data_IF_050346291220
#
_entry.id   IF_050346291220
#
_cell.length_a   1.000
_cell.length_b   1.000
_cell.length_c   1.000
_cell.angle_alpha   90.00
_cell.angle_beta   90.00
_cell.angle_gamma   90.00
#
_symmetry.space_group_name_H-M   'P 1'
#
loop_
_entity.id
_entity.type
_entity.pdbx_description
1 polymer ?
#
# COMPACT_ATOMS: atom_id res chain seq x y z
N UNK A 1 -2.09 28.17 16.28
CA UNK A 1 -0.96 28.01 17.19
C UNK A 1 -1.16 27.06 17.94
N UNK A 2 -2.13 26.00 18.37
CA UNK A 2 -2.45 24.65 18.91
C UNK A 2 -2.30 23.62 17.55
N UNK A 3 -2.79 23.63 16.80
CA UNK A 3 -2.28 22.90 15.28
C UNK A 3 -1.01 22.63 14.69
N UNK A 4 -0.46 23.56 14.77
CA UNK A 4 1.50 23.74 14.62
C UNK A 4 2.06 23.10 15.89
N UNK A 5 1.48 23.60 17.03
CA UNK A 5 2.85 22.78 17.96
C UNK A 5 2.16 21.21 18.30
N UNK A 6 1.09 20.46 18.29
CA UNK A 6 0.72 19.52 17.75
C UNK A 6 1.48 18.80 16.64
N UNK A 7 1.25 19.12 15.60
CA UNK A 7 2.25 18.82 14.83
C UNK A 7 3.86 18.61 14.85
N UNK A 8 4.60 19.85 15.26
CA UNK A 8 5.39 19.51 15.71
C UNK A 8 6.59 18.71 17.07
N UNK A 9 5.10 18.36 17.55
CA UNK A 9 4.88 17.27 18.95
C UNK A 9 5.26 15.84 18.15
N UNK A 10 4.14 15.76 17.28
CA UNK A 10 3.90 14.14 16.55
C UNK A 10 5.38 14.31 15.71
N UNK A 11 5.74 15.22 15.28
CA UNK A 11 6.77 15.05 14.12
C UNK A 11 7.87 14.73 15.25
N UNK A 12 8.60 15.20 16.00
CA UNK A 12 9.01 14.89 16.88
C UNK A 12 9.47 13.48 17.13
N UNK A 13 8.17 12.69 17.81
CA UNK A 13 7.91 11.73 18.37
C UNK A 13 8.23 10.31 17.26
N UNK A 14 7.89 11.02 16.02
CA UNK A 14 8.05 10.17 14.89
C UNK A 14 9.62 10.07 14.94
N UNK A 15 10.34 11.02 15.08
CA UNK A 15 11.93 11.41 14.49
C UNK A 15 12.53 10.21 15.89
N UNK A 16 11.87 10.44 17.04
CA UNK A 16 12.10 9.40 18.19
C UNK A 16 11.69 8.12 17.62
N UNK A 17 10.97 7.67 17.44
CA UNK A 17 10.40 6.23 16.94
C UNK A 17 11.10 5.58 16.06
N UNK A 18 11.36 6.17 14.98
CA UNK A 18 12.35 6.28 13.88
C UNK A 18 13.95 5.94 14.28
N UNK A 19 14.52 6.64 15.34
CA UNK A 19 15.59 7.01 15.74
C UNK A 19 16.14 5.39 16.88
N UNK A 20 14.87 4.84 17.49
CA UNK A 20 14.63 3.70 18.17
C UNK A 20 14.34 2.41 17.50
N UNK A 21 13.74 2.99 16.29
CA UNK A 21 14.09 1.68 15.73
C UNK A 21 15.10 1.52 14.66
N UNK A 22 15.87 2.30 14.32
CA UNK A 22 17.04 2.42 14.43
C UNK A 22 17.82 1.99 15.08
N UNK A 23 17.90 1.64 15.93
CA UNK A 23 19.12 1.24 17.19
C UNK A 23 18.70 -0.21 18.02
N UNK A 24 17.29 -0.97 16.72
CA UNK A 24 16.30 -2.21 17.15
C UNK A 24 18.17 -2.77 16.84
N UNK A 25 18.40 -4.13 17.33
CA UNK A 25 19.15 -5.36 16.98
C UNK A 25 18.73 -5.99 15.57
N UNK A 26 19.81 -5.99 14.85
CA UNK A 26 19.74 -6.52 13.61
C UNK A 26 19.32 -7.68 12.96
N UNK A 27 18.80 -8.80 14.32
CA UNK A 27 17.92 -9.44 14.36
C UNK A 27 16.72 -9.32 14.66
N UNK A 28 15.78 -8.05 15.10
CA UNK A 28 14.97 -8.26 15.21
C UNK A 28 14.03 -6.87 14.31
N UNK A 29 12.89 -6.72 14.40
CA UNK A 29 11.71 -5.95 13.03
C UNK A 29 12.14 -6.16 11.71
N UNK A 30 12.71 -7.74 11.70
CA UNK A 30 12.72 -7.81 10.22
C UNK A 30 11.90 -8.51 9.31
N UNK A 31 10.52 -7.77 9.46
CA UNK A 31 9.40 -8.06 8.94
C UNK A 31 9.11 -9.30 8.18
N UNK A 32 9.95 -10.65 8.77
CA UNK A 32 9.43 -11.94 8.67
C UNK A 32 8.81 -12.48 9.92
N UNK A 33 8.34 -11.73 10.89
CA UNK A 33 7.26 -11.95 12.03
C UNK A 33 6.57 -11.49 12.38
N UNK A 34 5.51 -11.79 12.59
CA UNK A 34 4.08 -10.85 12.93
C UNK A 34 3.88 -10.86 14.25
N UNK A 35 5.01 -11.03 14.74
CA UNK A 35 5.03 -10.42 16.97
C UNK A 35 5.57 -9.20 16.85
N UNK A 36 6.37 -8.51 15.93
CA UNK A 36 6.85 -7.28 15.69
C UNK A 36 6.29 -6.20 15.79
N UNK A 37 5.11 -6.57 15.51
CA UNK A 37 3.76 -5.58 15.38
C UNK A 37 3.80 -4.78 16.81
N UNK A 38 3.63 -3.41 17.03
CA UNK A 38 3.86 -3.17 18.74
C UNK A 38 2.56 -2.04 18.15
N UNK A 39 1.60 -2.65 19.22
CA UNK A 39 0.31 -1.69 19.45
C UNK A 39 0.48 0.09 19.49
N UNK A 40 1.70 -0.17 20.94
CA UNK A 40 2.00 1.45 21.46
C UNK A 40 2.81 1.84 20.53
N UNK A 41 3.27 1.65 19.78
CA UNK A 41 3.92 2.59 18.67
C UNK A 41 2.76 2.83 17.46
N UNK A 42 1.80 2.11 17.11
CA UNK A 42 0.63 2.67 16.30
C UNK A 42 -0.11 3.81 16.81
N UNK A 43 -0.26 3.71 18.03
CA UNK A 43 -0.84 4.54 18.96
C UNK A 43 -0.33 6.23 19.22
N UNK A 44 1.28 5.75 18.83
CA UNK A 44 2.16 7.36 19.01
C UNK A 44 2.16 7.73 17.60
N UNK A 45 1.95 6.70 16.95
CA UNK A 45 2.47 7.38 14.99
C UNK A 45 0.92 7.63 14.70
N UNK A 46 -0.14 7.56 15.16
CA UNK A 46 -1.81 7.95 14.58
C UNK A 46 -1.91 9.38 14.87
N UNK A 47 -1.93 10.49 15.90
CA UNK A 47 -1.49 12.20 16.03
C UNK A 47 -1.12 12.52 14.51
N UNK A 48 0.48 12.00 14.22
CA UNK A 48 1.20 12.20 12.94
C UNK A 48 0.56 12.15 11.12
N UNK A 49 -0.36 10.61 11.56
CA UNK A 49 -1.33 10.46 10.59
C UNK A 49 -2.30 11.51 10.43
N UNK A 50 -3.21 11.63 11.69
CA UNK A 50 -4.18 12.48 11.87
C UNK A 50 -3.96 13.90 11.36
N UNK A 51 -3.00 14.68 11.15
CA UNK A 51 -2.29 15.89 10.93
C UNK A 51 -2.20 16.17 8.95
N UNK A 52 -2.09 14.63 9.05
CA UNK A 52 -1.69 14.88 7.37
C UNK A 52 -3.11 14.41 6.95
N UNK A 53 -3.80 13.73 7.76
CA UNK A 53 -5.36 13.33 6.88
C UNK A 53 -6.44 14.84 7.04
N UNK A 54 -6.56 15.43 8.20
CA UNK A 54 -7.36 16.25 7.75
C UNK A 54 -6.03 17.82 7.59
N UNK A 55 -5.32 17.90 7.76
CA UNK A 55 -4.93 19.11 7.31
C UNK A 55 -4.07 19.60 5.94
N UNK A 56 -3.00 18.24 5.74
CA UNK A 56 -1.97 18.49 4.46
C UNK A 56 -2.73 17.79 3.68
N UNK A 57 -3.46 16.44 3.65
CA UNK A 57 -4.47 15.88 2.30
C UNK A 57 -6.08 15.96 2.38
N UNK A 58 -6.13 16.32 3.29
CA UNK A 58 -8.02 16.90 3.52
C UNK A 58 -8.64 15.15 3.07
N UNK A 59 -8.13 14.74 3.71
CA UNK A 59 -8.96 13.40 3.28
C UNK A 59 -10.23 13.09 3.50
N UNK A 60 -10.90 12.47 2.58
CA UNK A 60 -12.28 12.53 2.25
C UNK A 60 -12.66 10.90 1.93
N UNK A 61 -13.47 9.97 2.44
CA UNK A 61 -13.84 8.64 3.00
C UNK A 61 -14.99 8.44 2.84
N UNK A 62 -15.32 7.08 1.95
CA UNK A 62 -16.42 6.59 2.13
C UNK A 62 -16.38 4.59 2.20
N UNK A 63 -17.21 4.51 2.67
CA UNK A 63 -17.56 2.83 2.43
C UNK A 63 -17.02 1.65 3.46
N UNK A 64 -16.81 2.10 4.50
CA UNK A 64 -16.35 1.77 5.63
C UNK A 64 -17.02 0.64 6.36
N UNK A 65 -18.72 0.39 6.20
CA UNK A 65 -19.53 -0.30 6.18
C UNK A 65 -19.72 -1.73 5.32
N UNK A 66 -18.90 -1.05 4.24
CA UNK A 66 -18.77 -2.93 4.00
C UNK A 66 -17.79 -3.49 4.70
N UNK A 67 -16.76 -3.37 5.39
CA UNK A 67 -16.25 -4.09 6.18
C UNK A 67 -17.26 -4.94 7.31
N UNK A 68 -16.95 -6.34 7.82
CA UNK A 68 -17.21 -7.01 7.76
C UNK A 68 -16.98 -6.94 9.55
N UNK A 69 -18.00 -6.65 11.06
CA UNK A 69 -17.79 -6.33 11.74
C UNK A 69 -16.48 -7.38 12.66
N UNK A 70 -16.98 -8.46 12.19
CA UNK A 70 -15.95 -9.87 12.76
C UNK A 70 -15.20 -10.45 11.63
N UNK A 71 -14.31 -10.89 11.48
CA UNK A 71 -13.66 -11.67 10.59
C UNK A 71 -12.77 -11.23 10.16
N UNK A 72 -11.81 -12.03 9.07
CA UNK A 72 -10.76 -11.62 8.03
C UNK A 72 -11.35 -11.38 6.88
N UNK A 73 -10.40 -10.22 6.08
CA UNK A 73 -10.77 -9.86 4.70
C UNK A 73 -9.23 -9.43 4.29
N UNK A 74 -9.13 -9.63 2.82
CA UNK A 74 -8.78 -9.53 2.04
C UNK A 74 -8.57 -8.38 1.47
N UNK A 75 -7.62 -7.30 1.96
CA UNK A 75 -7.92 -5.84 1.28
C UNK A 75 -6.84 -5.85 0.27
N UNK A 76 -7.55 -5.15 -0.95
CA UNK A 76 -6.56 -5.24 -2.04
C UNK A 76 -7.05 -3.34 -2.94
N UNK A 77 -5.85 -3.23 -2.55
CA UNK A 77 -5.64 -1.42 -2.87
C UNK A 77 -5.12 -1.83 -4.37
N UNK A 78 -5.96 -0.50 -4.79
CA UNK A 78 -5.13 0.73 -5.88
C UNK A 78 -4.08 1.54 -5.21
N UNK A 79 -2.79 1.22 -5.69
CA UNK A 79 -1.38 2.02 -5.17
C UNK A 79 -1.10 3.49 -5.97
N UNK A 80 -0.64 4.33 -5.12
CA UNK A 80 -0.21 5.32 -5.63
C UNK A 80 0.58 6.31 -5.00
N UNK A 81 1.60 7.24 -5.44
CA UNK A 81 1.97 8.68 -5.27
C UNK A 81 3.67 8.01 -4.62
N UNK A 82 3.95 6.55 -5.46
CA UNK A 82 5.37 6.13 -5.53
C UNK A 82 5.99 6.03 -3.88
N UNK A 83 7.05 5.94 -3.62
CA UNK A 83 7.68 5.23 -2.34
C UNK A 83 6.91 5.92 -1.03
N UNK A 84 6.11 7.16 -1.05
CA UNK A 84 5.58 7.67 -0.03
C UNK A 84 3.75 7.17 0.55
N UNK A 85 3.10 6.73 -0.66
CA UNK A 85 2.47 6.45 -0.82
C UNK A 85 1.17 6.80 0.42
N UNK A 86 0.85 8.16 0.24
CA UNK A 86 -0.07 8.62 0.88
C UNK A 86 -1.47 8.11 0.96
N UNK A 87 -1.95 7.32 0.21
CA UNK A 87 -3.39 6.63 0.18
C UNK A 87 -3.19 5.67 1.33
N UNK A 88 -2.62 4.81 1.15
CA UNK A 88 -2.35 3.54 2.50
C UNK A 88 -2.33 4.02 3.64
N UNK A 89 -1.38 4.99 3.64
CA UNK A 89 -1.65 5.87 5.32
C UNK A 89 -2.39 6.12 5.67
N UNK A 90 -3.53 7.13 4.97
CA UNK A 90 -4.45 7.68 5.18
C UNK A 90 -5.72 6.68 5.16
N UNK A 91 -5.47 5.10 4.48
CA UNK A 91 -6.34 4.16 4.85
C UNK A 91 -6.25 3.18 6.36
N UNK A 92 -4.68 3.50 6.36
CA UNK A 92 -4.37 2.78 7.99
C UNK A 92 -4.65 3.60 8.74
N UNK A 93 -4.58 4.85 8.76
CA UNK A 93 -5.42 5.90 9.59
C UNK A 93 -6.84 5.56 10.00
N UNK A 94 -7.80 5.69 9.16
CA UNK A 94 -8.66 5.15 8.93
C UNK A 94 -9.39 3.96 9.55
N UNK A 95 -8.20 2.80 9.65
CA UNK A 95 -8.28 1.74 10.07
C UNK A 95 -7.94 1.39 12.00
N UNK A 96 -7.17 2.34 11.85
CA UNK A 96 -6.75 2.45 13.51
C UNK A 96 -7.58 3.14 14.08
N UNK A 97 -8.54 4.44 13.79
CA UNK A 97 -9.14 4.88 13.98
C UNK A 97 -10.79 3.82 14.34
N UNK A 98 -11.03 3.27 13.81
CA UNK A 98 -12.53 2.76 13.64
C UNK A 98 -12.18 1.29 14.16
N UNK A 99 -11.05 0.47 14.37
CA UNK A 99 -10.71 -1.04 14.58
C UNK A 99 -9.73 -0.89 15.89
N UNK A 100 -8.55 -0.13 16.33
CA UNK A 100 -8.29 0.18 17.07
C UNK A 100 -6.35 -0.66 16.68
N UNK A 101 -5.83 -0.75 17.02
CA UNK A 101 -4.80 -1.90 17.30
C UNK A 101 -4.90 -3.63 17.80
N UNK A 102 -6.32 -3.23 18.27
CA UNK A 102 -6.63 -5.36 18.30
C UNK A 102 -7.09 -6.10 17.46
N UNK A 103 -7.82 -5.34 16.16
CA UNK A 103 -8.20 -5.47 15.32
C UNK A 103 -7.10 -6.08 13.75
N UNK A 104 -6.50 -7.09 14.01
CA UNK A 104 -5.20 -6.91 13.05
C UNK A 104 -5.25 -6.78 11.74
N UNK A 105 -4.82 -6.24 10.90
CA UNK A 105 -4.08 -6.33 9.70
C UNK A 105 -2.74 -6.18 9.46
N UNK A 106 -1.97 -6.94 8.48
CA UNK A 106 -0.65 -6.62 7.74
C UNK A 106 -0.56 -6.38 6.70
N UNK A 107 0.36 -5.36 6.16
CA UNK A 107 0.61 -5.43 5.18
C UNK A 107 1.85 -5.62 3.99
N UNK A 108 1.63 -5.98 3.14
CA UNK A 108 2.64 -6.62 2.18
C UNK A 108 3.75 -5.55 1.96
N UNK A 109 4.96 -5.53 2.09
CA UNK A 109 5.84 -4.19 1.12
C UNK A 109 7.16 -5.18 0.82
N UNK A 110 7.31 -4.48 -0.35
CA UNK A 110 8.18 -4.95 -0.79
C UNK A 110 9.59 -5.05 -0.09
N UNK A 111 10.09 -6.25 -0.48
CA UNK A 111 11.64 -6.83 0.36
C UNK A 111 12.67 -5.57 0.40
N UNK A 112 12.72 -5.34 -0.60
CA UNK A 112 14.41 -3.52 -1.19
C UNK A 112 13.73 -2.72 0.37
N UNK A 113 12.75 -2.58 0.57
CA UNK A 113 12.35 -1.40 2.03
C UNK A 113 13.96 -1.85 2.85
N UNK A 114 13.84 -3.07 3.14
CA UNK A 114 14.54 -3.39 4.88
C UNK A 114 15.88 -2.87 4.15
N UNK A 115 16.25 -3.04 3.31
CA UNK A 115 17.58 -3.37 2.27
C UNK A 115 17.80 -1.68 2.49
N UNK A 116 17.17 -0.66 1.74
CA UNK A 116 17.35 0.56 1.37
C UNK A 116 16.76 1.90 2.16
N UNK A 117 15.98 1.00 3.28
CA UNK A 117 15.45 2.32 4.51
C UNK A 117 15.61 1.55 5.86
N UNK A 118 16.73 0.97 5.99
CA UNK A 118 15.90 0.13 7.13
C UNK A 118 15.34 0.94 8.51
N UNK A 119 15.52 2.08 8.82
CA UNK A 119 14.57 2.93 9.80
C UNK A 119 13.26 2.94 9.41
N UNK A 120 13.15 3.01 8.56
CA UNK A 120 11.49 3.48 8.06
C UNK A 120 10.59 2.05 7.88
N UNK A 121 11.81 0.90 7.68
CA UNK A 121 11.53 -0.65 7.59
C UNK A 121 10.84 -1.16 8.85
N UNK A 122 11.87 -0.73 9.67
CA UNK A 122 11.77 -1.19 10.84
C UNK A 122 10.81 -0.47 11.81
N UNK A 123 9.95 0.79 11.78
CA UNK A 123 9.33 1.15 12.03
C UNK A 123 7.49 0.96 11.45
N UNK A 124 8.06 0.69 9.96
CA UNK A 124 6.69 0.57 9.19
C UNK A 124 5.85 -1.54 9.76
N UNK A 125 7.30 -1.78 10.17
CA UNK A 125 6.88 -3.18 10.51
C UNK A 125 6.42 -3.59 12.00
N UNK A 126 6.96 -2.41 13.12
CA UNK A 126 6.00 -2.00 14.13
C UNK A 126 4.75 -1.84 13.90
N UNK A 127 4.08 -1.07 12.56
CA UNK A 127 2.97 -0.69 12.47
C UNK A 127 2.14 -1.95 11.74
N UNK A 128 3.03 -3.16 11.27
CA UNK A 128 2.06 -4.30 10.68
C UNK A 128 2.75 -4.33 9.18
N UNK A 129 3.57 -3.43 8.67
CA UNK A 129 4.02 -4.40 7.24
C UNK A 129 5.48 -5.81 7.70
N UNK A 130 4.92 -6.33 6.98
CA UNK A 130 5.37 -7.61 6.50
C UNK A 130 6.19 -7.80 5.30
N UNK A 131 7.17 -8.92 5.19
CA UNK A 131 7.50 -8.56 2.93
C UNK A 131 6.66 -9.29 3.11
N UNK A 132 6.11 -9.01 1.17
CA UNK A 132 5.65 -9.50 0.14
C UNK A 132 6.41 -10.63 -0.19
N UNK A 133 5.52 -11.46 0.47
CA UNK A 133 5.95 -12.88 0.08
C UNK A 133 4.85 -14.03 0.35
N UNK A 134 4.49 -14.59 0.11
CA UNK A 134 3.51 -15.76 0.16
C UNK A 134 3.41 -16.30 1.35
N UNK A 135 4.30 -16.76 1.97
CA UNK A 135 4.34 -17.53 3.72
C UNK A 135 4.19 -16.20 4.26
N UNK A 136 4.34 -15.13 4.26
CA UNK A 136 3.88 -13.81 5.11
C UNK A 136 2.24 -13.57 5.24
N UNK A 137 1.64 -13.57 4.00
CA UNK A 137 0.20 -13.47 3.37
C UNK A 137 -0.36 -14.64 4.27
N UNK A 138 0.02 -16.02 4.43
CA UNK A 138 -0.12 -16.90 4.83
C UNK A 138 -0.58 -17.03 6.59
N UNK A 139 0.77 -16.69 6.79
CA UNK A 139 0.96 -16.57 8.51
C UNK A 139 -0.05 -15.51 8.59
N UNK A 140 -0.30 -14.15 8.49
CA UNK A 140 -1.11 -13.45 8.63
C UNK A 140 -2.76 -13.79 8.50
N UNK A 141 -3.31 -14.51 7.68
CA UNK A 141 -4.36 -15.12 7.70
C UNK A 141 -4.62 -16.48 8.57
N UNK A 142 -3.35 -17.22 8.58
CA UNK A 142 -3.83 -18.32 9.55
C UNK A 142 -3.82 -18.00 10.68
N UNK A 143 -2.97 -16.65 11.25
CA UNK A 143 -3.78 -15.74 12.71
C UNK A 143 -4.62 -15.27 13.00
N UNK A 144 -5.94 -15.35 11.73
CA UNK A 144 -7.30 -14.35 12.08
C UNK A 144 -6.85 -13.13 11.52
N UNK A 145 -5.83 -12.37 11.35
CA UNK A 145 -5.84 -10.89 11.05
C UNK A 145 -6.08 -11.05 9.31
N UNK A 146 -6.46 -9.96 8.92
CA UNK A 146 -6.86 -9.11 7.44
C UNK A 146 -5.54 -8.99 6.94
N UNK A 147 -5.18 -9.26 5.77
CA UNK A 147 -4.28 -9.09 5.04
C UNK A 147 -4.51 -7.53 3.83
N UNK A 148 -3.53 -6.56 3.70
CA UNK A 148 -3.41 -5.27 2.86
C UNK A 148 -2.42 -5.71 2.12
N UNK A 149 -2.90 -6.10 0.74
CA UNK A 149 -2.24 -6.32 -1.00
C UNK A 149 -2.80 -5.15 -2.03
N UNK A 150 -1.32 -4.86 -2.20
CA UNK A 150 -1.50 -3.97 -3.87
C UNK A 150 -0.45 -4.72 -4.96
N UNK A 151 -1.65 -5.29 -5.71
CA UNK A 151 -1.02 -6.54 -6.06
C UNK A 151 0.13 -5.92 -7.74
N UNK A 152 -0.35 -4.67 -7.88
CA UNK A 152 0.68 -4.17 -9.00
C UNK A 152 2.00 -3.74 -8.55
N UNK A 153 2.23 -3.70 -7.17
CA UNK A 153 3.58 -3.54 -6.36
C UNK A 153 4.27 -1.79 -6.74
N UNK A 154 5.35 -1.84 -7.35
CA UNK A 154 5.97 -0.70 -7.64
C UNK A 154 5.49 -0.33 -9.15
N UNK A 155 5.17 -1.34 -9.83
CA UNK A 155 4.47 -0.56 -10.95
C UNK A 155 3.27 -0.30 -11.30
N UNK A 156 2.45 -0.70 -10.13
CA UNK A 156 0.96 0.73 -9.90
C UNK A 156 1.39 1.75 -9.26
N UNK A 157 2.27 1.86 -8.10
CA UNK A 157 2.66 2.89 -7.13
C UNK A 157 3.01 4.10 -7.95
N UNK A 158 4.26 3.48 -9.05
CA UNK A 158 4.94 4.39 -9.73
C UNK A 158 4.17 4.50 -11.42
N UNK A 159 2.86 4.52 -11.91
CA UNK A 159 2.11 4.12 -13.15
C UNK A 159 2.25 5.59 -13.14
N UNK A 160 2.48 5.70 -14.51
CA UNK A 160 2.49 7.01 -15.49
C UNK A 160 1.20 8.09 -14.97
N UNK A 161 1.19 9.58 -14.86
CA UNK A 161 0.34 9.72 -14.44
C UNK A 161 -1.24 10.09 -15.07
N UNK A 162 -0.75 9.64 -16.64
CA UNK A 162 -1.53 9.38 -17.73
C UNK A 162 -2.53 8.40 -17.36
N UNK A 163 -2.05 7.26 -16.45
CA UNK A 163 -3.17 6.35 -15.93
C UNK A 163 -3.37 6.26 -14.79
N UNK A 164 -3.27 7.14 -13.97
CA UNK A 164 -3.93 7.63 -12.75
C UNK A 164 -5.31 7.27 -12.28
N UNK A 165 -6.15 7.20 -13.24
CA UNK A 165 -7.75 6.79 -13.28
C UNK A 165 -7.61 5.39 -13.48
N UNK A 166 -6.86 4.26 -13.26
CA UNK A 166 -6.72 3.06 -14.08
C UNK A 166 -6.10 2.18 -12.75
N UNK A 167 -7.06 1.06 -12.93
CA UNK A 167 -6.55 -0.80 -12.13
C UNK A 167 -5.92 -0.99 -12.63
N UNK A 168 -4.08 -1.03 -12.04
CA UNK A 168 -3.33 -1.51 -12.47
C UNK A 168 -2.29 -2.69 -11.72
N UNK A 169 -2.80 -3.86 -11.63
CA UNK A 169 -2.41 -5.08 -11.17
C UNK A 169 -1.44 -5.47 -11.73
N UNK A 170 -0.42 -5.17 -12.94
CA UNK A 170 0.14 -5.57 -13.75
C UNK A 170 0.19 -7.59 -14.18
N UNK A 171 -0.83 -8.20 -14.24
CA UNK A 171 -1.61 -9.74 -14.20
C UNK A 171 -1.40 -10.39 -12.86
N UNK A 172 -1.08 -9.79 -12.00
CA UNK A 172 -0.35 -10.58 -10.81
C UNK A 172 -2.15 -10.85 -10.05
N UNK A 173 -1.96 -11.84 -9.96
CA UNK A 173 -3.62 -13.03 -9.72
C UNK A 173 -3.00 -13.86 -8.36
N UNK A 174 -1.95 -13.71 -7.71
CA UNK A 174 -1.65 -14.26 -6.48
C UNK A 174 -2.82 -14.29 -5.02
N UNK A 175 -3.08 -13.00 -5.39
CA UNK A 175 -4.00 -12.73 -4.03
C UNK A 175 -5.19 -13.03 -4.65
N UNK A 176 -5.99 -13.57 -5.63
CA UNK A 176 -7.41 -14.40 -5.64
C UNK A 176 -7.12 -15.13 -5.09
N UNK A 177 -5.92 -16.22 -5.80
CA UNK A 177 -5.57 -17.85 -4.98
C UNK A 177 -5.81 -17.46 -3.75
N UNK A 178 -5.14 -16.61 -2.97
CA UNK A 178 -5.04 -16.54 -1.05
C UNK A 178 -6.67 -16.23 -1.06
N UNK A 179 -7.56 -15.09 -1.88
CA UNK A 179 -8.89 -15.23 -1.36
C UNK A 179 -9.67 -16.72 -1.38
N UNK A 180 -9.51 -17.30 -2.35
CA UNK A 180 -10.43 -18.78 -2.90
C UNK A 180 -9.68 -19.36 -2.00
N UNK A 181 -8.62 -19.89 -1.67
CA UNK A 181 -7.73 -21.07 -0.48
C UNK A 181 -8.57 -20.65 1.02
N UNK A 182 -8.04 -19.00 1.03
CA UNK A 182 -8.78 -18.87 2.42
C UNK A 182 -10.54 -18.42 2.89
N UNK A 183 -10.87 -18.35 1.72
CA UNK A 183 -12.63 -18.31 1.83
C UNK A 183 -12.88 -17.02 2.50
N UNK A 184 -11.80 -15.91 2.10
CA UNK A 184 -12.16 -14.50 2.55
C UNK A 184 -12.98 -13.86 1.65
N UNK A 185 -13.88 -12.80 1.79
CA UNK A 185 -13.97 -11.66 0.98
C UNK A 185 -12.56 -10.64 0.35
N UNK A 186 -12.61 -10.80 -1.06
CA UNK A 186 -12.08 -9.26 -1.19
C UNK A 186 -12.52 -7.77 -1.20
N UNK A 187 -11.73 -7.39 0.11
CA UNK A 187 -12.36 -5.78 -0.23
C UNK A 187 -12.19 -4.67 -1.06
N UNK A 188 -11.97 -4.01 -1.86
CA UNK A 188 -11.57 -3.51 -2.61
C UNK A 188 -11.30 -2.05 -1.87
N UNK A 189 -9.96 -1.15 -2.07
CA UNK A 189 -9.83 0.08 -1.12
C UNK A 189 -8.87 0.68 -2.34
N UNK A 190 -9.96 2.16 -3.12
CA UNK A 190 -9.53 2.75 -4.23
C UNK A 190 -9.45 4.00 -3.61
N UNK A 191 -8.36 4.47 -4.59
CA UNK A 191 -8.12 6.23 -4.19
C UNK A 191 -8.06 7.09 -5.23
N UNK A 192 -8.77 8.77 -5.33
CA UNK A 192 -8.27 9.40 -6.43
C UNK A 192 -7.88 10.77 -5.33
N UNK A 193 -6.86 11.13 -6.45
CA UNK A 193 -6.33 12.45 -5.82
C UNK A 193 -4.66 12.11 -4.98
N UNK A 194 -4.62 10.77 -4.67
CA UNK A 194 -3.29 10.32 -3.88
C UNK A 194 -2.24 10.42 -5.24
N UNK A 195 -2.64 9.85 -6.62
CA UNK A 195 -1.70 10.03 -7.75
C UNK A 195 -1.42 11.56 -8.29
N UNK A 196 -2.10 11.88 -7.92
CA UNK A 196 -1.24 13.74 -8.07
C UNK A 196 -0.60 13.82 -7.21
N UNK A 197 -0.48 13.49 -5.79
CA UNK A 197 0.77 13.66 -4.98
C UNK A 197 1.86 13.87 -5.58
N UNK A 198 2.24 13.09 -6.12
CA UNK A 198 3.18 13.03 -7.98
C UNK A 198 3.30 13.01 -8.47
N UNK A 199 3.85 13.76 -9.77
CA UNK A 199 3.71 13.48 -11.31
C UNK A 199 4.42 12.77 -12.06
N UNK A 200 3.70 12.02 -12.08
CA UNK A 200 5.19 10.88 -12.69
C UNK A 200 4.63 10.44 -14.02
N UNK A 201 5.91 10.70 -15.14
CA UNK A 201 5.84 11.25 -16.71
C UNK A 201 5.69 10.06 -17.50
N UNK A 202 6.68 8.92 -16.91
CA UNK A 202 6.90 7.91 -17.89
C UNK A 202 7.47 6.61 -16.71
N UNK A 203 7.38 5.30 -17.30
CA UNK A 203 8.41 4.68 -16.24
C UNK A 203 9.34 3.64 -17.63
N UNK A 204 10.61 4.07 -17.68
CA UNK A 204 11.88 3.37 -18.60
C UNK A 204 11.77 2.62 -18.09
N UNK A 205 11.78 1.81 -17.35
CA UNK A 205 12.12 -0.22 -16.80
C UNK A 205 12.25 -0.60 -18.12
N UNK A 206 10.81 -0.69 -18.74
CA UNK A 206 11.34 -1.93 -19.89
C UNK A 206 12.64 -1.70 -20.78
N UNK A 207 12.51 -0.45 -21.19
CA UNK A 207 14.03 -0.08 -21.75
C UNK A 207 15.02 -0.14 -21.22
N UNK A 208 15.25 0.46 -19.88
CA UNK A 208 16.44 -0.72 -19.12
C UNK A 208 16.58 -2.24 -18.96
N UNK A 209 15.50 -2.93 -19.20
CA UNK A 209 15.79 -3.94 -18.72
C UNK A 209 16.25 -4.67 -20.10
N UNK A 210 15.70 -3.86 -21.36
CA UNK A 210 16.39 -4.29 -22.78
C UNK A 210 18.02 -4.08 -22.96
N UNK A 211 18.65 -2.91 -22.06
CA UNK A 211 19.47 -2.48 -21.85
C UNK A 211 20.40 -3.67 -21.26
N UNK A 212 20.19 -4.20 -20.21
CA UNK A 212 20.70 -5.45 -18.98
C UNK A 212 20.86 -6.30 -19.93
N UNK A 213 19.70 -6.57 -20.60
CA UNK A 213 19.92 -7.89 -21.51
C UNK A 213 21.14 -8.21 -22.18
N UNK A 214 20.95 -6.69 -22.84
CA UNK A 214 22.34 -6.06 -23.81
C UNK A 214 23.74 -6.38 -23.02
N UNK A 215 24.14 -6.60 -21.55
CA UNK A 215 24.95 -6.59 -20.91
C UNK A 215 25.20 -5.59 -20.22
N UNK A 216 24.07 -4.35 -20.09
CA UNK A 216 24.45 -3.17 -19.23
C UNK A 216 23.98 -3.93 -17.68
N UNK A 217 24.96 -3.17 -16.60
CA UNK A 217 24.69 -3.60 -15.47
C UNK A 217 23.53 -2.90 -14.82
N UNK A 218 22.66 -3.59 -14.04
CA UNK A 218 22.10 -2.78 -12.98
C UNK A 218 22.75 -1.83 -12.15
N UNK A 219 22.21 -0.57 -11.87
CA UNK A 219 22.58 0.08 -11.12
C UNK A 219 23.07 -0.72 -9.39
N UNK A 220 23.92 -0.51 -9.09
CA UNK A 220 24.27 -1.24 -7.46
C UNK A 220 23.85 -2.59 -7.39
N UNK A 221 23.33 -3.35 -8.94
CA UNK A 221 23.48 -4.58 -8.95
C UNK A 221 22.24 -5.82 -8.66
N UNK A 222 21.32 -4.62 -8.75
CA UNK A 222 20.05 -5.03 -7.96
C UNK A 222 19.17 -4.47 -9.13
N UNK A 223 18.32 -5.25 -9.64
CA UNK A 223 16.85 -5.37 -10.31
C UNK A 223 15.33 -3.98 -10.00
N UNK A 224 15.95 -2.30 -9.81
CA UNK A 224 14.87 -1.79 -9.45
C UNK A 224 13.22 -2.09 -9.76
N UNK A 225 13.17 -3.07 -10.59
CA UNK A 225 11.41 -3.29 -10.97
C UNK A 225 10.85 -2.44 -11.39
N UNK A 226 11.13 -0.90 -11.27
CA UNK A 226 10.56 0.01 -12.29
C UNK A 226 11.66 0.92 -11.95
N UNK A 227 11.43 2.27 -13.21
CA UNK A 227 12.45 3.20 -12.87
C UNK A 227 11.30 4.64 -13.69
N UNK A 228 11.15 4.84 -12.81
CA UNK A 228 10.00 6.19 -13.55
C UNK A 228 10.89 7.75 -13.56
N UNK A 229 10.64 8.68 -14.51
CA UNK A 229 10.40 9.67 -14.60
C UNK A 229 9.86 10.50 -14.26
N UNK A 230 9.75 11.19 -13.15
CA UNK A 230 8.62 12.02 -12.06
C UNK A 230 9.27 13.90 -12.12
N UNK A 231 8.22 13.89 -11.55
CA UNK A 231 8.45 15.61 -10.84
C UNK A 231 7.59 15.18 -10.00
N UNK A 232 8.82 15.60 -8.46
CA UNK A 232 8.56 15.75 -7.08
C UNK A 232 9.55 16.54 -6.56
N UNK A 233 8.75 16.82 -5.39
CA UNK A 233 9.95 17.48 -4.40
C UNK A 233 10.79 16.61 -3.13
N UNK A 234 12.43 16.86 -3.19
CA UNK A 234 12.76 18.05 -3.38
C UNK A 234 13.42 18.20 -4.37
N UNK A 235 13.55 17.36 -5.68
CA UNK A 235 14.41 17.23 -6.84
C UNK A 235 13.64 18.12 -7.54
N UNK A 236 12.76 18.38 -7.96
CA UNK A 236 12.34 18.78 -9.08
C UNK A 236 12.05 17.66 -9.86
N UNK A 237 12.67 17.72 -11.18
CA UNK A 237 12.57 16.06 -12.19
C UNK A 237 13.92 15.03 -11.79
N UNK A 238 13.37 14.06 -11.36
CA UNK A 238 13.70 13.08 -10.91
C UNK A 238 13.81 11.76 -11.48
N UNK A 239 14.66 10.91 -11.90
CA UNK A 239 14.62 9.26 -12.66
C UNK A 239 15.12 8.37 -11.77
N UNK A 240 14.34 7.10 -11.78
CA UNK A 240 14.23 6.36 -10.57
C UNK A 240 13.59 6.23 -9.12
N UNK A 241 13.35 5.38 -8.42
CA UNK A 241 12.63 5.80 -7.26
C UNK A 241 12.91 6.09 -6.12
N UNK A 242 13.02 7.78 -6.35
CA UNK A 242 14.06 7.89 -5.05
C UNK A 242 12.49 8.64 -4.18
N UNK A 243 13.06 8.52 -3.08
CA UNK A 243 12.14 9.38 -1.68
C UNK A 243 11.93 10.77 -2.40
N UNK A 244 9.95 10.79 -2.28
CA UNK A 244 9.63 11.91 -2.81
C UNK A 244 8.51 12.49 -0.98
N UNK A 245 8.82 14.10 -1.34
CA UNK A 245 7.78 14.38 -0.26
C UNK A 245 6.10 14.39 -1.13
N UNK A 246 5.58 14.01 -1.05
CA UNK A 246 3.99 14.04 -1.80
C UNK A 246 3.21 15.48 -1.32
N UNK A 247 2.87 16.11 -2.64
CA UNK A 247 2.39 17.18 -2.72
C UNK A 247 0.90 17.54 -1.77
N UNK A 248 0.81 18.20 -1.15
CA UNK A 248 -0.78 18.39 0.00
C UNK A 248 -2.08 18.74 -1.09
N UNK A 249 -2.28 17.39 -2.20
CA UNK A 249 -3.19 17.49 -2.52
C UNK A 249 -4.66 16.84 -1.84
N UNK A 250 -5.88 17.25 -2.01
CA UNK A 250 -7.08 16.39 -1.29
C UNK A 250 -7.34 14.84 -2.30
N UNK A 251 -7.26 13.76 -1.18
CA UNK A 251 -7.46 12.66 -1.39
C UNK A 251 -8.42 12.04 -1.01
N UNK A 252 -9.19 11.33 -2.19
CA UNK A 252 -10.79 11.09 -1.78
C UNK A 252 -10.12 9.11 -1.44
N UNK A 253 -10.64 8.39 -0.08
CA UNK A 253 -10.50 6.96 -0.38
C UNK A 253 -12.47 6.38 -0.57
N UNK A 254 -12.28 5.21 -0.74
CA UNK A 254 -13.75 4.45 -0.91
C UNK A 254 -12.92 2.73 -0.38
N UNK A 255 -13.50 2.23 0.52
CA UNK A 255 -13.45 1.19 0.44
C UNK A 255 -15.27 0.31 0.07
N UNK A 256 -14.55 -0.11 -1.02
CA UNK A 256 -15.77 -1.03 -1.98
C UNK A 256 -16.11 -1.82 -1.05
N UNK A 257 -17.62 -2.31 -1.60
CA UNK A 257 -18.64 -3.42 -1.53
C UNK A 257 -17.87 -4.82 -1.69
N UNK A 258 -18.04 -5.70 -0.77
CA UNK A 258 -17.13 -7.15 -0.96
C UNK A 258 -17.26 -7.40 -2.31
N UNK A 259 -16.25 -7.95 -2.39
CA UNK A 259 -16.40 -9.42 -4.07
C UNK A 259 -16.30 -10.50 -3.27
N UNK A 260 -17.44 -11.28 -3.42
CA UNK A 260 -17.47 -13.11 -3.36
C UNK A 260 -17.42 -13.41 -4.73
N UNK A 261 -17.04 -14.72 -4.47
CA UNK A 261 -17.25 -15.83 -5.59
C UNK A 261 -17.77 -17.13 -5.01
N UNK A 262 -18.16 -17.67 -6.31
CA UNK A 262 -18.77 -18.71 -6.81
C UNK A 262 -18.40 -20.32 -6.01
N UNK A 263 -17.25 -20.10 -6.11
CA UNK A 263 -16.60 -21.30 -5.56
C UNK A 263 -15.20 -21.06 -4.98
N UNK A 264 -14.59 -21.73 -3.94
CA UNK A 264 -13.61 -21.19 -2.89
C UNK A 264 -13.03 -22.75 -2.66
N UNK A 265 -12.19 -22.32 -1.49
CA UNK A 265 -11.31 -23.70 -1.43
C UNK A 265 -9.88 -24.21 -2.16
N UNK A 266 -9.34 -25.07 -2.37
CA UNK A 266 -8.32 -25.37 -2.84
C UNK A 266 -8.35 -25.57 -4.36
N UNK A 267 -9.47 -26.54 -4.58
CA UNK A 267 -9.56 -26.81 -5.99
C UNK A 267 -9.94 -25.65 -6.84
N UNK A 268 -10.46 -24.46 -6.72
CA UNK A 268 -10.89 -23.32 -7.38
C UNK A 268 -9.54 -22.31 -7.45
N UNK A 269 -8.52 -22.50 -6.29
CA UNK A 269 -7.91 -21.64 -6.38
C UNK A 269 -6.35 -22.31 -7.14
N UNK A 270 -6.86 -23.82 -7.66
CA UNK A 270 -5.75 -24.62 -8.55
C UNK A 270 -5.86 -24.01 -10.10
N UNK A 271 -7.56 -23.96 -10.12
CA UNK A 271 -8.23 -23.68 -11.59
C UNK A 271 -7.78 -22.49 -12.02
N UNK A 272 -6.98 -22.03 -12.99
CA UNK A 272 -6.16 -21.22 -13.52
C UNK A 272 -6.83 -20.46 -14.80
N UNK A 273 -8.10 -21.06 -14.85
CA UNK A 273 -9.37 -20.38 -15.66
C UNK A 273 -10.31 -19.64 -14.80
N UNK A 274 -10.52 -20.34 -13.37
CA UNK A 274 -11.33 -19.80 -12.70
C UNK A 274 -11.05 -19.08 -12.02
N UNK A 275 -9.18 -18.58 -11.78
CA UNK A 275 -8.57 -17.64 -11.25
C UNK A 275 -8.46 -16.87 -12.07
N UNK A 276 -8.68 -16.50 -13.12
CA UNK A 276 -8.12 -15.55 -14.00
C UNK A 276 -9.48 -14.77 -14.24
N UNK A 277 -10.68 -15.26 -14.43
CA UNK A 277 -12.38 -14.86 -14.36
C UNK A 277 -12.35 -14.17 -13.17
N UNK A 278 -12.00 -14.96 -11.90
CA UNK A 278 -12.22 -13.78 -10.54
C UNK A 278 -11.18 -12.72 -10.03
N UNK A 279 -9.75 -12.92 -11.14
CA UNK A 279 -9.24 -11.34 -11.39
C UNK A 279 -10.02 -10.45 -12.35
N UNK A 280 -10.47 -10.76 -13.32
CA UNK A 280 -11.12 -9.93 -14.00
C UNK A 280 -12.08 -9.58 -13.94
N UNK A 281 -13.02 -9.86 -13.07
CA UNK A 281 -13.88 -9.36 -12.05
C UNK A 281 -13.60 -8.87 -10.80
N UNK A 282 -12.31 -8.74 -10.29
CA UNK A 282 -12.11 -8.10 -9.29
C UNK A 282 -11.18 -6.43 -10.01
N UNK A 283 -10.39 -6.85 -11.14
CA UNK A 283 -10.36 -5.08 -11.72
C UNK A 283 -12.02 -4.22 -12.14
N UNK A 284 -12.19 -5.53 -13.49
CA UNK A 284 -13.71 -4.40 -13.56
C UNK A 284 -14.35 -3.63 -12.51
N UNK A 285 -14.35 -4.61 -11.45
CA UNK A 285 -15.74 -4.28 -10.24
C UNK A 285 -15.11 -3.09 -9.25
N UNK A 286 -13.38 -2.72 -9.28
CA UNK A 286 -12.78 -1.89 -8.93
C UNK A 286 -12.66 -0.56 -9.79
N UNK A 287 -12.46 -0.62 -11.07
CA UNK A 287 -12.21 0.14 -11.82
C UNK A 287 -13.65 1.01 -12.07
N UNK A 288 -14.77 -0.13 -12.17
CA UNK A 288 -16.37 0.93 -12.04
C UNK A 288 -16.69 1.59 -11.02
N UNK A 289 -16.01 1.26 -9.40
CA UNK A 289 -15.80 2.13 -8.61
C UNK A 289 -15.27 3.53 -7.85
N UNK A 290 -13.67 2.88 -9.00
CA UNK A 290 -12.93 4.27 -9.40
C UNK A 290 -13.93 4.96 -10.34
N UNK A 291 -14.05 4.79 -11.29
CA UNK A 291 -14.91 5.79 -12.37
C UNK A 291 -16.47 6.59 -11.28
N UNK A 292 -16.65 6.07 -11.12
CA UNK A 292 -17.86 6.34 -10.15
C UNK A 292 -17.05 7.68 -9.09
N UNK A 293 -15.54 7.16 -8.60
CA UNK A 293 -15.38 8.14 -7.46
C UNK A 293 -14.67 9.08 -8.52
N UNK A 294 -14.39 9.51 -9.55
CA UNK A 294 -13.55 9.93 -10.28
C UNK A 294 -14.50 10.77 -10.98
N UNK A 295 -15.50 10.31 -11.26
CA UNK A 295 -16.83 11.16 -11.30
C UNK A 295 -17.48 11.98 -10.62
N UNK A 296 -17.80 11.76 -9.79
CA UNK A 296 -18.27 12.62 -8.13
C UNK A 296 -17.06 13.57 -8.24
N UNK A 297 -16.09 13.50 -8.47
CA UNK A 297 -14.90 14.59 -7.61
C UNK A 297 -14.78 14.90 -9.28
N UNK A 298 -15.10 15.05 -10.44
CA UNK A 298 -15.15 15.90 -11.46
C UNK A 298 -15.37 17.28 -11.39
N UNK A 299 -14.90 18.49 -11.48
CA UNK A 299 -15.86 19.72 -11.57
C UNK A 299 -16.69 19.63 -12.22
#
# INVERSE_FOLDING_TARGET
MQIFSSFVSSTATFAELSLEAAKAPVDTLTGWSLEDRDPQVIEKFVPLLDWFYHHYFRVETDGWENIPPSGQVLFIGSHNGGLAAPDMFMMMYDWFQRFGSDRLVYGLMDSRVWRFFPPQASLATQMGAVHAHPKMAIAALDSGASVLIYPGGATDVFRPHSLRNKIHFAGNQAFVKLALQYEVPIIPAISHGAHSTLFVLDDIYPQLKELHKQGMPWPFGIDPGTCPIYFGLPWGLAIGPLPNIPLPVPIQTRVCPPIIFERYGKKAAQDRRYVRECYEKVCYLMQQQLDQLVAANSP
#
